data_IF_698848019172
#
_entry.id   IF_698848019172
#
_cell.length_a   1.000
_cell.length_b   1.000
_cell.length_c   1.000
_cell.angle_alpha   90.00
_cell.angle_beta   90.00
_cell.angle_gamma   90.00
#
_symmetry.space_group_name_H-M   'P 1'
#
loop_
_entity.id
_entity.type
_entity.pdbx_description
1 polymer ?
#
# COMPACT_ATOMS: atom_id res chain seq x y z
N UNK A 1 -23.80 8.33 -3.80
CA UNK A 1 -24.08 7.17 -4.71
C UNK A 1 -23.23 7.80 -5.95
N UNK A 2 -22.28 7.46 -6.44
CA UNK A 2 -22.11 7.34 -8.07
C UNK A 2 -22.68 6.63 -8.87
N UNK A 3 -22.68 7.60 -10.16
CA UNK A 3 -23.72 7.02 -11.48
C UNK A 3 -22.75 8.07 -12.41
N UNK A 4 -22.22 6.85 -13.20
CA UNK A 4 -21.68 7.31 -14.95
C UNK A 4 -22.16 8.37 -15.35
N UNK A 5 -21.78 9.33 -15.67
CA UNK A 5 -22.34 10.90 -16.69
C UNK A 5 -22.98 10.86 -17.82
N UNK A 6 -23.67 11.45 -18.58
CA UNK A 6 -23.81 10.93 -19.56
C UNK A 6 -23.88 11.88 -20.55
N UNK A 7 -24.85 12.64 -21.81
CA UNK A 7 -25.11 13.57 -22.43
C UNK A 7 -25.93 14.78 -22.11
N UNK A 8 -26.92 14.27 -21.05
CA UNK A 8 -28.12 14.65 -20.10
C UNK A 8 -27.54 15.59 -19.22
N UNK A 9 -26.24 15.08 -18.60
CA UNK A 9 -25.29 15.34 -17.55
C UNK A 9 -25.18 17.55 -18.01
N UNK A 10 -24.92 17.22 -18.95
CA UNK A 10 -23.78 18.31 -20.12
C UNK A 10 -24.34 19.85 -19.44
N UNK A 11 -25.64 19.92 -19.52
CA UNK A 11 -25.83 21.79 -19.07
C UNK A 11 -25.36 21.96 -17.19
N UNK A 12 -25.86 20.83 -16.61
CA UNK A 12 -25.22 20.91 -15.21
C UNK A 12 -23.49 20.79 -15.07
N UNK A 13 -23.08 19.80 -15.83
CA UNK A 13 -20.97 20.08 -16.01
C UNK A 13 -20.84 21.30 -16.18
N UNK A 14 -21.18 21.92 -17.09
CA UNK A 14 -21.29 23.15 -18.03
C UNK A 14 -21.07 24.40 -16.86
N UNK A 15 -22.37 24.10 -16.08
CA UNK A 15 -22.59 25.52 -15.01
C UNK A 15 -21.50 24.83 -13.86
N UNK A 16 -21.68 23.94 -13.32
CA UNK A 16 -20.61 23.52 -12.28
C UNK A 16 -18.89 24.09 -12.44
N UNK A 17 -18.46 23.72 -13.67
CA UNK A 17 -17.39 24.02 -14.39
C UNK A 17 -17.17 25.37 -14.22
N UNK A 18 -17.97 26.48 -14.78
CA UNK A 18 -18.20 27.91 -15.12
C UNK A 18 -18.04 28.62 -13.73
N UNK A 19 -19.09 28.24 -11.88
CA UNK A 19 -18.68 28.78 -11.47
C UNK A 19 -17.63 29.46 -10.80
N UNK A 20 -17.62 30.45 -10.58
CA UNK A 20 -16.35 31.11 -10.18
C UNK A 20 -14.98 30.38 -8.88
N UNK A 21 -15.99 30.05 -8.27
CA UNK A 21 -15.34 29.60 -7.29
C UNK A 21 -14.57 28.09 -7.13
N UNK A 22 -15.37 27.18 -8.65
CA UNK A 22 -14.81 26.22 -9.44
C UNK A 22 -13.74 26.45 -9.73
N UNK A 23 -13.75 27.37 -10.72
CA UNK A 23 -12.50 28.25 -11.49
C UNK A 23 -11.70 28.72 -10.70
N UNK A 24 -11.93 28.90 -9.78
CA UNK A 24 -10.65 29.70 -8.99
C UNK A 24 -9.56 28.57 -8.90
N UNK A 25 -10.40 26.89 -8.31
CA UNK A 25 -9.60 26.30 -7.61
C UNK A 25 -9.59 24.88 -8.70
N UNK A 26 -10.00 25.18 -10.03
CA UNK A 26 -9.34 24.09 -10.97
C UNK A 26 -8.07 24.85 -11.79
N UNK A 27 -7.28 23.63 -12.81
CA UNK A 27 -6.09 23.98 -13.24
C UNK A 27 -6.25 25.09 -14.59
N UNK A 28 -7.66 25.25 -14.83
CA UNK A 28 -7.79 26.12 -15.81
C UNK A 28 -8.85 27.51 -15.08
N UNK A 29 -8.60 28.40 -14.85
CA UNK A 29 -9.14 29.27 -14.37
C UNK A 29 -10.24 30.46 -15.39
N UNK A 30 -9.71 29.80 -16.56
CA UNK A 30 -10.79 30.58 -17.56
C UNK A 30 -12.32 29.82 -17.63
N UNK A 31 -12.86 31.04 -18.18
CA UNK A 31 -14.28 30.56 -18.19
C UNK A 31 -14.41 29.36 -19.46
N UNK A 32 -15.55 28.46 -19.84
CA UNK A 32 -15.38 27.68 -20.73
C UNK A 32 -16.74 28.10 -21.50
N UNK A 33 -16.18 28.29 -23.07
CA UNK A 33 -17.47 28.87 -23.82
C UNK A 33 -18.18 26.98 -24.00
N UNK A 34 -19.74 27.42 -23.84
CA UNK A 34 -20.52 26.60 -23.94
C UNK A 34 -20.38 25.19 -25.23
N UNK A 35 -19.67 25.85 -26.68
CA UNK A 35 -19.17 25.13 -27.67
C UNK A 35 -18.08 24.16 -27.03
N UNK A 36 -17.11 24.94 -26.88
CA UNK A 36 -15.67 24.12 -26.18
C UNK A 36 -15.96 22.93 -25.17
N UNK A 37 -17.05 22.99 -24.39
CA UNK A 37 -17.96 22.12 -23.05
C UNK A 37 -18.50 21.65 -23.81
N UNK A 38 -19.30 21.26 -24.74
CA UNK A 38 -20.15 20.30 -25.34
C UNK A 38 -18.69 19.10 -26.33
N UNK A 39 -18.27 19.80 -27.18
CA UNK A 39 -16.88 19.13 -27.88
C UNK A 39 -15.96 18.48 -26.60
N UNK A 40 -15.78 18.53 -25.66
CA UNK A 40 -15.44 18.40 -24.30
C UNK A 40 -15.77 17.18 -23.80
N UNK A 41 -17.17 17.38 -23.37
CA UNK A 41 -18.30 16.12 -22.87
C UNK A 41 -18.20 15.06 -23.76
N UNK A 42 -18.35 15.67 -24.66
CA UNK A 42 -18.34 14.05 -26.18
C UNK A 42 -17.16 13.06 -26.33
N UNK A 43 -16.04 13.90 -26.10
CA UNK A 43 -14.67 13.18 -26.22
C UNK A 43 -14.63 12.67 -25.23
N UNK A 44 -14.95 13.27 -23.53
CA UNK A 44 -14.61 12.38 -22.69
C UNK A 44 -15.85 11.29 -22.74
N UNK A 45 -16.63 11.58 -23.05
CA UNK A 45 -17.70 10.23 -23.14
C UNK A 45 -17.46 9.11 -23.86
N UNK A 46 -16.58 9.35 -24.63
CA UNK A 46 -15.86 8.74 -26.16
C UNK A 46 -14.89 8.15 -25.72
N UNK A 47 -14.12 8.33 -24.46
CA UNK A 47 -12.62 8.31 -24.35
C UNK A 47 -12.34 6.96 -23.30
N UNK A 48 -11.78 5.92 -23.71
CA UNK A 48 -11.49 4.53 -22.60
C UNK A 48 -10.92 4.85 -21.50
N UNK A 49 -10.33 5.81 -21.76
CA UNK A 49 -9.10 5.75 -20.69
C UNK A 49 -9.66 7.27 -19.54
N UNK A 50 -10.64 7.56 -19.79
CA UNK A 50 -11.23 8.62 -18.66
C UNK A 50 -13.22 7.95 -18.55
N UNK A 51 -13.14 7.80 -17.06
CA UNK A 51 -14.59 7.57 -16.80
C UNK A 51 -15.48 8.89 -15.73
N UNK A 52 -16.02 9.60 -16.30
CA UNK A 52 -16.89 10.55 -15.72
C UNK A 52 -17.98 10.26 -14.87
N UNK A 53 -17.99 10.61 -13.80
CA UNK A 53 -19.15 10.25 -12.84
C UNK A 53 -20.14 11.54 -12.32
N UNK A 54 -21.32 11.53 -11.75
CA UNK A 54 -22.18 11.89 -11.30
C UNK A 54 -22.43 11.65 -9.52
N UNK A 55 -22.12 12.16 -8.75
CA UNK A 55 -22.11 11.86 -7.65
C UNK A 55 -23.56 12.38 -7.26
N UNK A 56 -24.37 11.46 -6.13
CA UNK A 56 -25.89 11.81 -5.61
C UNK A 56 -25.94 11.81 -4.47
N UNK A 57 -26.37 12.62 -3.79
CA UNK A 57 -26.99 12.37 -2.14
C UNK A 57 -28.32 12.44 -2.45
N UNK A 58 -28.67 11.53 -1.47
CA UNK A 58 -30.21 11.45 -1.87
C UNK A 58 -31.04 11.71 -3.31
N UNK A 59 -30.81 11.35 -4.20
CA UNK A 59 -30.86 11.03 -5.22
C UNK A 59 -30.89 12.89 -6.08
N UNK A 60 -30.14 13.79 -5.45
CA UNK A 60 -30.25 14.98 -5.90
C UNK A 60 -28.27 14.83 -6.25
N UNK A 61 -28.32 15.43 -7.86
CA UNK A 61 -27.13 15.40 -8.51
C UNK A 61 -26.20 16.54 -7.43
N UNK A 62 -25.19 16.20 -6.90
CA UNK A 62 -24.33 17.21 -5.84
C UNK A 62 -22.64 17.36 -5.65
N UNK A 63 -22.17 16.56 -7.31
CA UNK A 63 -20.96 16.95 -7.87
C UNK A 63 -20.33 15.85 -8.88
N UNK A 64 -19.66 16.23 -9.35
CA UNK A 64 -18.87 15.19 -10.34
C UNK A 64 -17.24 14.95 -10.27
N UNK A 65 -16.78 13.49 -10.48
CA UNK A 65 -15.56 13.59 -10.35
C UNK A 65 -15.09 12.21 -11.58
N UNK A 66 -14.04 12.29 -11.82
CA UNK A 66 -13.53 11.97 -12.97
C UNK A 66 -11.65 11.01 -12.39
N UNK A 67 -12.25 9.70 -13.21
CA UNK A 67 -11.06 8.83 -13.20
C UNK A 67 -10.02 9.42 -14.58
N UNK A 68 -8.84 9.86 -14.77
CA UNK A 68 -8.34 8.96 -16.21
C UNK A 68 -6.83 7.82 -15.65
N UNK A 69 -7.16 7.38 -16.34
CA UNK A 69 -6.38 6.28 -16.78
C UNK A 69 -4.96 6.78 -17.82
N UNK A 70 -3.77 7.00 -17.40
CA UNK A 70 -2.39 7.35 -18.19
C UNK A 70 -1.47 6.02 -17.92
N UNK A 71 -0.44 5.88 -18.38
CA UNK A 71 0.72 5.40 -18.68
C UNK A 71 1.91 6.21 -18.81
N UNK A 72 2.84 6.25 -17.69
CA UNK A 72 4.41 6.97 -18.11
C UNK A 72 4.94 6.21 -18.67
N UNK A 73 6.40 7.16 -18.71
CA UNK A 73 6.88 6.22 -19.88
C UNK A 73 7.78 5.03 -19.35
N UNK A 74 8.07 4.94 -18.24
CA UNK A 74 8.01 3.41 -17.18
C UNK A 74 7.16 2.16 -17.63
N UNK A 75 6.18 2.36 -18.21
CA UNK A 75 5.03 1.73 -18.32
C UNK A 75 4.26 1.74 -17.16
N UNK A 76 4.25 1.95 -16.13
CA UNK A 76 3.41 1.97 -15.22
C UNK A 76 2.43 3.01 -15.20
N UNK A 77 0.92 2.53 -14.89
CA UNK A 77 -0.26 2.88 -14.68
C UNK A 77 -0.43 3.97 -13.62
N UNK A 78 -1.18 4.90 -13.95
CA UNK A 78 -1.36 5.86 -13.13
C UNK A 78 -2.66 6.50 -13.18
N UNK A 79 -3.60 6.95 -12.31
CA UNK A 79 -4.68 6.76 -12.34
C UNK A 79 -5.24 8.38 -11.53
N UNK A 80 -5.15 9.19 -12.38
CA UNK A 80 -5.49 10.68 -11.76
C UNK A 80 -6.87 11.13 -11.20
N UNK A 81 -7.58 11.86 -10.56
CA UNK A 81 -8.81 12.04 -9.63
C UNK A 81 -8.54 13.21 -9.90
N UNK A 82 -10.24 13.97 -10.53
CA UNK A 82 -10.33 15.05 -10.43
C UNK A 82 -12.13 15.31 -9.89
N UNK A 83 -12.00 16.22 -9.32
CA UNK A 83 -13.53 16.21 -8.08
C UNK A 83 -13.87 17.64 -8.12
N UNK A 84 -15.66 18.17 -8.20
CA UNK A 84 -16.05 19.42 -8.37
C UNK A 84 -17.42 18.98 -7.64
N UNK A 85 -17.50 19.72 -6.04
CA UNK A 85 -18.88 19.98 -5.58
C UNK A 85 -19.87 20.80 -6.28
N UNK A 86 -20.87 20.55 -6.34
CA UNK A 86 -22.04 21.51 -6.81
C UNK A 86 -22.10 22.94 -6.17
N UNK A 87 -21.78 23.91 -6.14
CA UNK A 87 -21.96 25.42 -5.56
C UNK A 87 -22.95 25.25 -4.30
N UNK A 88 -24.09 25.02 -4.74
CA UNK A 88 -25.70 24.78 -3.54
C UNK A 88 -24.98 23.61 -2.43
N UNK A 89 -24.65 22.70 -2.86
CA UNK A 89 -24.24 21.63 -1.99
C UNK A 89 -22.35 21.48 -1.19
N UNK A 90 -21.98 22.73 -1.29
CA UNK A 90 -20.79 22.97 -0.75
C UNK A 90 -20.71 23.31 0.96
N UNK A 91 -19.69 22.68 2.16
CA UNK A 91 -19.68 22.70 2.78
C UNK A 91 -20.52 21.74 4.08
N UNK A 92 -21.04 20.60 3.32
CA UNK A 92 -22.03 19.68 3.96
C UNK A 92 -21.39 18.09 3.89
N UNK A 93 -19.62 18.66 3.73
CA UNK A 93 -19.08 17.48 3.84
C UNK A 93 -19.20 16.49 2.56
N UNK A 94 -20.03 16.67 1.82
CA UNK A 94 -19.95 15.82 0.35
C UNK A 94 -18.70 15.28 -0.49
N UNK A 95 -17.39 16.44 -0.42
CA UNK A 95 -16.43 15.98 -0.81
C UNK A 95 -15.74 14.55 -0.53
N UNK A 96 -15.95 14.56 0.82
CA UNK A 96 -15.15 13.33 1.44
C UNK A 96 -15.97 11.84 1.32
N UNK A 97 -17.20 12.25 1.29
CA UNK A 97 -18.32 10.80 1.17
C UNK A 97 -18.05 10.52 -0.60
N UNK A 98 -17.73 11.70 -1.70
CA UNK A 98 -17.81 11.30 -3.05
C UNK A 98 -16.28 10.08 -3.53
N UNK A 99 -14.88 11.65 -2.85
CA UNK A 99 -13.65 10.72 -3.02
C UNK A 99 -14.04 9.31 -2.14
N UNK A 100 -14.57 9.02 -0.93
CA UNK A 100 -14.62 7.78 -0.40
C UNK A 100 -15.23 6.67 -1.64
N UNK A 101 -16.09 7.13 -2.11
CA UNK A 101 -17.04 6.05 -2.96
C UNK A 101 -16.11 5.82 -4.17
N UNK A 102 -15.54 7.02 -4.91
CA UNK A 102 -14.76 6.79 -5.52
C UNK A 102 -13.21 5.82 -5.88
N UNK A 103 -12.99 6.06 -4.27
CA UNK A 103 -11.52 5.37 -3.87
C UNK A 103 -11.89 4.03 -3.84
N UNK A 104 -13.28 3.46 -3.54
CA UNK A 104 -13.56 2.56 -3.10
C UNK A 104 -14.02 1.44 -4.90
N UNK A 105 -14.06 2.11 -5.72
CA UNK A 105 -14.30 1.30 -7.14
C UNK A 105 -13.10 0.23 -6.95
N UNK A 106 -13.29 -0.63 -7.57
CA UNK A 106 -12.83 -2.24 -7.87
C UNK A 106 -11.75 -1.46 -8.90
N UNK A 107 -11.88 -0.59 -9.79
CA UNK A 107 -10.58 0.17 -10.81
C UNK A 107 -9.42 0.64 -10.02
N UNK A 108 -10.09 1.50 -9.22
CA UNK A 108 -8.87 1.91 -8.19
C UNK A 108 -7.92 0.74 -7.07
N UNK A 109 -8.41 -0.42 -6.93
CA UNK A 109 -7.91 -1.25 -6.04
C UNK A 109 -6.44 -1.70 -6.30
N UNK A 110 -5.42 -1.31 -5.45
CA UNK A 110 -4.54 -1.59 -5.48
C UNK A 110 -3.40 -0.54 -7.24
N UNK A 111 -4.47 0.45 -7.31
CA UNK A 111 -3.56 1.26 -8.15
C UNK A 111 -2.93 2.32 -7.67
N UNK A 112 -1.80 2.57 -8.58
CA UNK A 112 -1.45 4.13 -8.18
C UNK A 112 -2.51 5.46 -8.49
N UNK A 113 -2.95 5.78 -7.56
CA UNK A 113 -3.86 7.11 -7.68
C UNK A 113 -3.06 8.52 -7.61
N UNK A 114 -3.18 9.60 -8.51
CA UNK A 114 -2.79 10.76 -8.67
C UNK A 114 -3.53 11.51 -8.04
N UNK A 115 -3.39 12.71 -7.39
CA UNK A 115 -4.40 13.94 -7.46
C UNK A 115 -3.26 15.44 -7.85
N UNK A 116 -3.92 16.15 -8.80
CA UNK A 116 -3.37 17.71 -9.17
C UNK A 116 -4.07 18.56 -8.34
N UNK A 117 -3.39 19.17 -7.13
CA UNK A 117 -4.02 20.00 -6.62
C UNK A 117 -3.61 21.22 -6.39
N UNK A 118 -3.98 22.67 -6.84
CA UNK A 118 -3.33 24.04 -6.26
C UNK A 118 -3.16 23.80 -4.65
N UNK A 119 -1.62 24.90 -4.37
CA UNK A 119 -1.63 24.64 -3.44
C UNK A 119 -2.20 25.28 -2.26
N UNK A 120 -2.97 26.42 -2.70
CA UNK A 120 -4.07 26.97 -1.66
C UNK A 120 -5.04 26.59 -1.64
N UNK A 121 -5.34 25.53 -2.88
CA UNK A 121 -6.69 24.43 -2.02
C UNK A 121 -6.56 24.30 -0.81
N UNK A 122 -7.00 24.61 0.12
CA UNK A 122 -6.16 23.51 1.42
C UNK A 122 -7.84 22.57 1.77
N UNK A 123 -9.22 22.51 1.44
CA UNK A 123 -9.84 22.03 1.65
C UNK A 123 -9.89 20.34 0.62
N UNK A 124 -9.28 20.38 -0.20
CA UNK A 124 -8.86 19.33 -0.84
C UNK A 124 -7.70 18.63 -0.77
N UNK A 125 -6.70 19.65 0.21
CA UNK A 125 -5.10 19.07 0.70
C UNK A 125 -5.73 17.98 1.49
N UNK A 126 -6.54 19.02 2.57
CA UNK A 126 -7.19 18.30 3.86
C UNK A 126 -8.03 17.18 3.63
N UNK A 127 -8.59 16.87 2.59
CA UNK A 127 -9.06 16.04 1.83
C UNK A 127 -8.10 14.36 1.38
N UNK A 128 -7.73 15.00 0.68
CA UNK A 128 -6.90 13.61 -0.01
C UNK A 128 -5.61 13.12 1.10
N UNK A 129 -5.37 14.05 2.26
CA UNK A 129 -4.62 13.94 3.26
C UNK A 129 -4.95 12.85 4.53
N UNK A 130 -6.55 13.05 4.52
CA UNK A 130 -7.59 12.15 5.14
C UNK A 130 -7.89 10.86 4.34
N UNK A 131 -7.61 10.82 3.25
CA UNK A 131 -7.83 9.56 2.67
C UNK A 131 -6.56 9.02 2.39
N UNK A 132 -5.50 8.93 2.84
CA UNK A 132 -3.98 8.91 2.96
C UNK A 132 -3.04 9.09 1.84
N UNK A 133 -3.57 9.76 0.79
CA UNK A 133 -2.33 10.73 -0.26
C UNK A 133 -1.46 11.03 0.86
N UNK A 134 0.01 10.72 0.20
CA UNK A 134 0.78 11.67 0.36
C UNK A 134 1.63 12.61 -0.70
N UNK A 135 1.83 13.82 -0.74
CA UNK A 135 2.87 15.02 -1.07
C UNK A 135 3.75 14.15 -1.46
N UNK A 136 4.24 14.48 -3.02
CA UNK A 136 5.27 13.40 -3.58
C UNK A 136 5.92 15.25 -4.38
N UNK A 137 5.53 15.76 -4.79
CA UNK A 137 6.45 16.47 -5.67
C UNK A 137 5.84 18.17 -5.87
N UNK A 138 6.03 19.17 -6.08
CA UNK A 138 5.71 20.11 -6.57
C UNK A 138 5.98 19.88 -8.13
N UNK A 139 4.67 20.55 -8.57
CA UNK A 139 4.46 21.11 -10.43
C UNK A 139 3.79 21.97 -10.59
N UNK A 140 4.58 23.24 -10.93
CA UNK A 140 4.27 25.11 -10.81
C UNK A 140 3.51 25.43 -9.21
N UNK A 141 2.24 25.97 -10.05
CA UNK A 141 1.55 26.54 -8.53
C UNK A 141 0.72 24.87 -7.77
N UNK A 142 0.84 23.73 -8.42
CA UNK A 142 -0.05 22.54 -7.69
C UNK A 142 1.46 21.65 -7.34
N UNK A 143 0.35 21.48 -6.33
CA UNK A 143 0.98 19.70 -5.94
C UNK A 143 0.44 18.29 -6.33
N UNK A 144 1.66 17.58 -6.76
CA UNK A 144 1.35 16.74 -6.54
C UNK A 144 1.21 15.47 -5.68
N UNK A 145 -0.20 14.74 -5.59
CA UNK A 145 -0.64 14.06 -4.20
C UNK A 145 -0.70 12.61 -5.16
N UNK A 146 -0.33 11.34 -4.16
CA UNK A 146 -0.22 10.00 -4.45
C UNK A 146 -0.72 9.37 -3.66
N UNK A 147 -1.68 8.31 -3.84
CA UNK A 147 -2.08 7.59 -2.85
C UNK A 147 -1.65 6.38 -3.70
N UNK A 148 -0.83 5.47 -3.14
CA UNK A 148 -0.56 3.77 -3.46
C UNK A 148 -0.80 3.00 -2.07
N UNK A 149 -1.52 1.66 -2.04
CA UNK A 149 -1.89 0.77 -0.98
C UNK A 149 -0.70 -0.19 -1.32
N UNK A 150 0.03 0.18 -0.30
CA UNK A 150 1.45 -0.77 0.18
C UNK A 150 1.01 -2.21 0.73
N UNK A 151 0.98 -3.37 0.04
CA UNK A 151 1.23 -4.55 1.00
C UNK A 151 2.51 -4.56 1.49
N UNK A 152 2.71 -4.85 2.87
CA UNK A 152 4.06 -5.45 3.39
C UNK A 152 3.97 -6.58 3.94
N UNK A 153 4.81 -7.81 3.36
CA UNK A 153 4.53 -9.16 3.59
C UNK A 153 5.90 -9.31 4.37
N UNK A 154 5.84 -9.95 5.82
CA UNK A 154 6.34 -10.30 6.77
C UNK A 154 6.54 -11.90 6.61
N UNK A 155 7.96 -13.06 6.11
CA UNK A 155 8.24 -13.95 6.05
C UNK A 155 8.44 -14.62 7.41
N UNK A 156 8.04 -15.63 8.09
CA UNK A 156 8.26 -16.07 9.22
C UNK A 156 9.15 -17.36 8.90
N UNK A 157 9.67 -17.24 10.19
CA UNK A 157 10.78 -18.72 10.48
C UNK A 157 10.67 -19.07 11.87
N UNK A 158 12.32 -18.66 12.53
CA UNK A 158 12.42 -19.23 13.61
C UNK A 158 11.70 -18.30 14.92
N UNK A 159 11.19 -19.20 15.83
CA UNK A 159 10.52 -18.83 17.32
C UNK A 159 11.09 -19.48 18.32
N UNK A 160 11.35 -18.25 19.45
CA UNK A 160 12.16 -19.20 20.28
C UNK A 160 11.33 -19.09 21.99
N UNK A 161 11.18 -19.56 22.84
CA UNK A 161 10.78 -19.37 24.05
C UNK A 161 11.54 -18.49 24.79
N UNK A 162 10.59 -17.33 25.48
CA UNK A 162 11.52 -16.63 26.23
C UNK A 162 11.63 -17.05 27.90
N UNK A 163 11.87 -16.39 28.73
CA UNK A 163 12.58 -16.48 30.10
C UNK A 163 10.97 -16.31 30.80
N UNK A 164 10.07 -15.45 30.35
CA UNK A 164 8.86 -15.58 30.43
C UNK A 164 7.30 -16.08 30.61
N UNK A 165 8.41 -17.10 28.97
CA UNK A 165 7.37 -18.33 28.67
C UNK A 165 6.74 -17.87 27.37
N UNK A 166 6.44 -16.71 26.97
CA UNK A 166 6.11 -16.08 25.66
C UNK A 166 7.09 -16.74 24.54
N UNK A 167 6.16 -17.04 23.23
CA UNK A 167 6.86 -17.47 22.00
C UNK A 167 7.03 -16.01 20.98
N UNK A 168 8.49 -15.78 20.60
CA UNK A 168 8.92 -14.77 20.12
C UNK A 168 9.74 -14.85 19.00
N UNK A 169 9.77 -13.90 18.40
CA UNK A 169 10.70 -14.01 16.99
C UNK A 169 11.92 -13.98 17.65
N UNK A 170 13.30 -14.88 16.83
CA UNK A 170 14.51 -14.68 17.46
C UNK A 170 15.42 -13.36 17.23
N UNK A 171 16.18 -13.12 17.26
CA UNK A 171 16.96 -12.19 17.81
C UNK A 171 18.08 -12.30 18.60
N UNK A 172 19.43 -12.60 17.86
CA UNK A 172 21.01 -12.79 18.08
C UNK A 172 21.17 -14.33 18.47
N UNK A 173 22.40 -14.50 19.10
CA UNK A 173 22.83 -16.20 19.19
C UNK A 173 21.84 -16.44 20.59
N UNK A 174 21.84 -15.49 21.54
CA UNK A 174 21.23 -15.69 22.62
C UNK A 174 19.39 -16.08 22.79
N UNK A 175 19.04 -15.80 21.61
CA UNK A 175 17.60 -16.08 21.12
C UNK A 175 18.01 -16.17 19.97
N UNK A 176 18.51 -17.13 19.41
CA UNK A 176 18.64 -18.24 18.64
C UNK A 176 17.34 -19.42 18.93
N UNK A 177 16.25 -19.93 18.18
CA UNK A 177 15.44 -20.87 18.34
C UNK A 177 16.11 -21.90 17.54
N UNK A 178 15.18 -23.05 17.27
CA UNK A 178 15.49 -24.20 16.57
C UNK A 178 16.42 -24.19 15.65
N UNK A 179 16.31 -23.22 14.85
CA UNK A 179 17.42 -22.90 13.28
C UNK A 179 18.50 -22.00 13.46
N UNK A 180 19.21 -21.80 14.34
CA UNK A 180 19.85 -20.83 14.89
C UNK A 180 19.81 -19.19 14.63
N UNK A 181 20.84 -18.68 14.37
CA UNK A 181 20.56 -17.64 14.39
C UNK A 181 20.00 -17.07 12.79
N UNK A 182 19.05 -16.21 13.26
CA UNK A 182 17.86 -15.82 12.28
C UNK A 182 17.53 -14.34 12.00
N UNK A 183 18.00 -13.95 12.99
CA UNK A 183 17.24 -12.16 13.22
C UNK A 183 15.76 -11.75 12.91
N UNK A 184 14.91 -12.70 13.44
CA UNK A 184 13.53 -12.57 12.51
C UNK A 184 13.30 -11.55 13.21
N UNK A 185 13.53 -11.27 14.57
CA UNK A 185 12.88 -9.86 15.01
C UNK A 185 13.12 -8.48 14.35
N UNK A 186 14.49 -8.39 13.62
CA UNK A 186 14.60 -7.41 12.61
C UNK A 186 13.37 -6.87 11.70
N UNK A 187 12.76 -8.18 10.92
CA UNK A 187 11.35 -8.15 9.95
C UNK A 187 10.43 -7.14 10.43
N UNK A 188 10.23 -7.87 12.02
CA UNK A 188 8.82 -7.09 12.64
C UNK A 188 9.18 -5.88 12.78
N UNK A 189 10.51 -5.95 13.38
CA UNK A 189 10.55 -4.02 13.73
C UNK A 189 10.56 -3.25 12.64
N UNK A 190 11.06 -3.75 11.99
CA UNK A 190 11.23 -3.05 10.13
C UNK A 190 9.91 -2.91 9.76
N UNK A 191 8.94 -4.12 9.85
CA UNK A 191 7.60 -3.94 8.74
C UNK A 191 6.80 -2.63 9.93
N UNK A 192 6.88 -2.88 11.13
CA UNK A 192 6.09 -1.49 12.22
C UNK A 192 6.78 -0.48 11.76
N UNK A 193 7.86 -0.16 11.23
CA UNK A 193 8.49 1.08 10.66
C UNK A 193 7.63 1.80 9.87
N UNK A 194 7.98 0.88 8.89
CA UNK A 194 7.63 0.72 7.37
C UNK A 194 5.71 1.25 7.49
N UNK A 195 5.08 0.62 8.47
CA UNK A 195 3.95 1.08 8.48
C UNK A 195 3.42 1.92 9.30
N UNK A 196 4.38 2.74 10.13
CA UNK A 196 4.20 4.20 10.60
C UNK A 196 4.31 4.80 9.64
N UNK A 197 5.06 4.80 8.87
CA UNK A 197 5.14 5.80 7.46
C UNK A 197 4.41 6.29 6.42
N UNK A 198 3.72 5.03 6.19
CA UNK A 198 1.84 4.56 5.68
C UNK A 198 1.20 3.49 6.32
N UNK A 199 0.66 4.15 7.09
CA UNK A 199 -0.39 3.89 8.31
C UNK A 199 -1.98 3.12 7.41
N UNK A 200 -1.72 3.18 5.83
CA UNK A 200 -2.79 2.88 5.27
C UNK A 200 -2.31 2.02 4.64
N UNK A 201 -1.12 0.82 4.67
CA UNK A 201 -0.56 -0.10 4.39
C UNK A 201 -1.16 -1.52 4.78
N UNK A 202 -1.78 -2.79 3.83
CA UNK A 202 -1.73 -3.41 4.81
C UNK A 202 -0.46 -4.62 4.90
N UNK A 203 -0.75 -5.37 6.35
CA UNK A 203 0.45 -6.11 6.18
C UNK A 203 0.35 -7.66 6.16
N UNK A 204 0.64 -8.34 5.88
CA UNK A 204 0.89 -9.86 6.00
C UNK A 204 1.44 -10.11 6.57
N UNK A 205 1.17 -11.33 7.65
CA UNK A 205 2.50 -11.79 8.69
C UNK A 205 2.10 -13.49 7.80
N UNK A 206 3.25 -13.96 7.52
CA UNK A 206 2.97 -15.65 6.95
C UNK A 206 3.80 -16.25 7.90
N UNK A 207 3.20 -17.32 7.33
CA UNK A 207 3.95 -19.30 8.55
C UNK A 207 3.01 -19.46 9.38
N UNK A 208 2.99 -20.56 9.03
CA UNK A 208 2.39 -21.49 9.85
C UNK A 208 3.55 -22.21 10.75
N UNK A 209 3.13 -23.76 11.22
CA UNK A 209 4.21 -24.40 11.87
C UNK A 209 5.29 -24.77 11.78
N UNK A 210 5.44 -25.53 10.46
CA UNK A 210 6.06 -26.05 9.80
C UNK A 210 6.95 -27.06 10.16
N UNK A 211 8.47 -26.45 10.48
CA UNK A 211 9.09 -27.40 11.65
C UNK A 211 9.25 -27.44 12.74
N UNK A 212 8.51 -26.61 13.15
CA UNK A 212 8.14 -26.78 14.45
C UNK A 212 6.81 -27.24 15.15
N UNK A 213 6.25 -27.26 14.16
CA UNK A 213 4.93 -28.17 14.53
C UNK A 213 4.89 -29.14 16.21
N UNK A 214 5.66 -29.88 16.18
CA UNK A 214 5.91 -31.02 17.46
C UNK A 214 6.69 -30.25 18.60
N UNK A 215 6.76 -28.47 18.55
CA UNK A 215 7.49 -27.91 19.25
C UNK A 215 6.42 -26.63 19.92
N UNK A 216 5.63 -26.05 18.44
CA UNK A 216 4.79 -25.35 19.08
C UNK A 216 3.72 -25.42 20.28
N UNK A 217 2.82 -24.91 20.77
CA UNK A 217 1.35 -25.34 21.06
C UNK A 217 0.77 -25.71 19.91
N UNK A 218 -0.59 -25.97 20.23
CA UNK A 218 -1.63 -26.53 19.37
C UNK A 218 -2.35 -25.01 18.92
N UNK A 219 -2.11 -24.74 17.65
CA UNK A 219 -2.77 -23.54 16.58
C UNK A 219 -1.79 -22.19 16.90
N UNK A 220 -0.85 -22.62 17.59
CA UNK A 220 0.27 -21.44 17.59
C UNK A 220 0.77 -21.18 16.30
N UNK A 221 1.19 -20.37 15.51
CA UNK A 221 2.05 -20.08 14.48
C UNK A 221 2.73 -18.92 14.35
N UNK A 222 3.81 -18.97 13.41
CA UNK A 222 4.83 -18.10 13.51
C UNK A 222 4.02 -16.84 12.93
N UNK A 223 3.44 -16.89 12.42
CA UNK A 223 2.38 -15.66 12.44
C UNK A 223 1.61 -15.19 12.80
N UNK A 224 1.55 -16.01 14.08
CA UNK A 224 0.15 -14.69 15.38
C UNK A 224 1.66 -14.49 16.63
N UNK A 225 2.47 -15.34 16.21
CA UNK A 225 3.72 -14.39 17.12
C UNK A 225 4.23 -12.90 16.68
N UNK A 226 3.99 -13.19 15.14
CA UNK A 226 4.42 -11.82 14.82
C UNK A 226 3.78 -10.65 14.15
N UNK A 227 2.25 -11.16 14.33
CA UNK A 227 0.86 -10.07 14.95
C UNK A 227 1.62 -9.86 15.93
N UNK A 228 1.24 -10.18 17.09
CA UNK A 228 1.07 -10.15 18.37
C UNK A 228 1.81 -9.67 18.24
N UNK A 229 3.49 -9.06 18.09
CA UNK A 229 4.14 -8.93 18.01
C UNK A 229 4.31 -7.46 17.54
N UNK A 230 3.63 -7.17 16.23
CA UNK A 230 3.22 -5.80 15.28
C UNK A 230 2.19 -5.28 16.18
N UNK A 231 1.29 -5.62 16.88
CA UNK A 231 0.41 -5.32 17.86
C UNK A 231 1.12 -4.83 19.09
N UNK A 232 1.92 -5.05 19.77
CA UNK A 232 2.70 -4.56 20.93
C UNK A 232 3.73 -3.42 20.54
N UNK A 233 4.29 -2.97 18.75
CA UNK A 233 4.68 -1.62 18.68
C UNK A 233 3.89 -1.33 18.15
N UNK A 234 2.63 -1.18 17.95
CA UNK A 234 1.69 -0.30 17.87
C UNK A 234 0.78 -0.39 16.30
N UNK A 235 1.37 -1.48 15.62
CA UNK A 235 0.23 -1.52 14.62
C UNK A 235 -1.02 -2.05 15.29
N UNK A 236 -1.91 -1.23 13.88
CA UNK A 236 -3.18 -1.75 13.91
C UNK A 236 -3.93 -2.56 13.54
N UNK A 237 -4.64 -3.51 14.56
CA UNK A 237 -5.17 -5.27 13.75
C UNK A 237 -5.60 -5.06 12.98
N UNK A 238 -6.62 -4.02 12.53
CA UNK A 238 -7.42 -4.00 11.40
C UNK A 238 -6.38 -3.56 9.69
N UNK A 239 -5.32 -3.66 9.89
CA UNK A 239 -3.85 -3.43 9.04
C UNK A 239 -3.54 -4.93 8.89
N UNK A 240 -3.33 -5.68 9.81
CA UNK A 240 -2.69 -7.44 9.72
C UNK A 240 -3.80 -8.44 9.49
N UNK A 241 -3.16 -9.21 8.18
CA UNK A 241 -3.96 -10.25 7.55
C UNK A 241 -2.85 -11.47 8.26
N UNK A 242 -3.05 -12.58 8.44
CA UNK A 242 -2.52 -14.01 8.90
C UNK A 242 -2.42 -14.75 7.58
N UNK A 243 -1.26 -15.43 7.39
CA UNK A 243 -1.27 -16.63 6.24
C UNK A 243 -0.15 -17.44 7.57
N UNK A 244 -1.22 -18.56 7.99
CA UNK A 244 -0.59 -19.27 8.86
C UNK A 244 -0.78 -20.88 8.36
N UNK A 245 -0.88 -21.58 7.27
CA UNK A 245 -0.73 -22.34 6.79
C UNK A 245 0.67 -22.90 6.60
N UNK A 246 1.47 -22.10 5.93
CA UNK A 246 3.07 -22.21 5.12
C UNK A 246 4.25 -22.98 6.08
N UNK A 247 4.70 -23.88 5.74
CA UNK A 247 5.64 -24.61 6.47
C UNK A 247 7.03 -23.80 6.17
N UNK A 248 6.89 -23.76 4.72
CA UNK A 248 7.94 -23.24 4.35
C UNK A 248 8.17 -21.79 4.00
N UNK A 249 9.55 -21.11 3.72
CA UNK A 249 9.60 -19.83 2.67
C UNK A 249 8.90 -19.78 1.58
N UNK A 250 9.60 -21.18 0.49
CA UNK A 250 8.70 -21.45 -0.44
C UNK A 250 7.14 -21.87 -0.98
N UNK A 251 6.62 -22.46 0.61
CA UNK A 251 5.09 -22.68 0.33
C UNK A 251 4.49 -20.99 1.03
N UNK A 252 5.56 -20.44 2.00
CA UNK A 252 4.71 -18.75 2.12
C UNK A 252 4.82 -18.02 0.75
N UNK A 253 5.75 -18.09 0.32
CA UNK A 253 5.92 -17.54 -1.62
C UNK A 253 4.26 -17.82 -2.11
N UNK A 254 4.35 -19.32 -2.45
CA UNK A 254 3.38 -19.88 -3.00
C UNK A 254 1.67 -19.20 -3.09
N UNK A 255 1.81 -19.08 -1.29
CA UNK A 255 0.71 -18.56 -0.72
C UNK A 255 0.16 -17.12 -0.89
N UNK A 256 1.40 -15.85 -0.90
CA UNK A 256 1.53 -14.80 -1.43
C UNK A 256 0.77 -14.58 -3.04
N UNK A 257 1.28 -15.70 -3.95
CA UNK A 257 1.06 -15.90 -4.97
C UNK A 257 -0.83 -16.36 -5.05
N UNK A 258 -1.34 -17.40 -4.64
CA UNK A 258 -2.44 -17.07 -4.30
C UNK A 258 -2.90 -16.03 -3.78
N UNK A 259 -2.81 -15.32 -3.07
CA UNK A 259 -3.44 -14.07 -2.19
C UNK A 259 -3.79 -12.78 -3.18
N UNK A 260 -2.53 -12.89 -4.24
CA UNK A 260 -2.77 -12.06 -5.17
C UNK A 260 -3.23 -12.33 -6.32
N UNK A 261 -3.53 -13.60 -6.81
CA UNK A 261 -4.54 -13.98 -8.03
C UNK A 261 -5.33 -13.85 -7.20
N UNK A 262 -6.03 -14.32 -5.87
CA UNK A 262 -8.21 -13.68 -5.87
C UNK A 262 -8.17 -12.45 -4.91
N UNK A 263 -7.04 -11.92 -5.38
CA UNK A 263 -7.33 -10.11 -5.13
C UNK A 263 -6.98 -9.77 -3.14
N UNK A 264 -7.00 -10.57 -2.63
CA UNK A 264 -6.46 -10.08 -0.92
C UNK A 264 -5.30 -9.34 -0.88
N UNK A 265 -4.04 -9.43 -1.53
CA UNK A 265 -2.59 -8.80 -1.74
C UNK A 265 -3.04 -7.72 -3.54
N UNK A 266 -2.76 -6.68 -3.00
CA UNK A 266 -2.48 -5.48 -4.23
C UNK A 266 -1.73 -4.42 -4.39
N UNK A 267 -1.47 -3.90 -5.00
CA UNK A 267 -1.03 -2.78 -5.07
C UNK A 267 0.36 -2.99 -5.30
N UNK A 268 1.41 -2.28 -4.27
CA UNK A 268 3.19 -1.90 -4.10
C UNK A 268 3.24 -3.17 -2.96
N UNK A 269 3.51 -4.23 -3.48
CA UNK A 269 4.06 -5.15 -2.29
C UNK A 269 5.20 -5.44 -2.49
N UNK A 270 5.84 -5.34 -0.78
CA UNK A 270 7.26 -5.53 -0.39
C UNK A 270 7.43 -6.84 0.69
N UNK A 271 8.22 -7.24 0.43
CA UNK A 271 8.38 -8.89 0.97
C UNK A 271 10.04 -8.49 1.80
N UNK A 272 9.50 -8.31 3.10
CA UNK A 272 10.44 -8.11 3.96
C UNK A 272 11.18 -9.35 4.58
N UNK A 273 12.20 -9.45 4.36
CA UNK A 273 13.27 -10.42 4.64
C UNK A 273 14.43 -10.04 5.35
N UNK A 274 15.23 -10.42 6.15
CA UNK A 274 16.97 -10.54 6.51
C UNK A 274 17.88 -10.31 5.18
N UNK A 275 18.84 -9.22 5.13
CA UNK A 275 19.76 -9.38 4.22
C UNK A 275 20.28 -10.30 3.54
N UNK A 276 20.73 -11.43 4.01
CA UNK A 276 21.23 -13.01 3.90
C UNK A 276 20.38 -13.59 3.35
N UNK A 277 19.42 -13.44 3.35
CA UNK A 277 18.08 -14.39 2.74
C UNK A 277 17.32 -14.05 1.47
N UNK A 278 17.71 -12.32 1.33
CA UNK A 278 16.92 -11.69 -0.10
C UNK A 278 17.85 -12.69 -1.01
N UNK A 279 18.81 -13.17 -0.94
CA UNK A 279 19.14 -13.65 -2.81
C UNK A 279 18.47 -15.04 -2.96
N UNK A 280 18.18 -15.94 -2.01
CA UNK A 280 17.56 -16.94 -1.43
C UNK A 280 15.77 -16.72 -1.86
N UNK A 281 15.76 -15.69 -1.53
CA UNK A 281 13.87 -15.65 -1.85
C UNK A 281 13.83 -15.30 -3.37
N UNK A 282 14.97 -14.17 -3.96
CA UNK A 282 14.75 -14.04 -5.21
C UNK A 282 15.15 -15.17 -5.87
N UNK A 283 15.75 -16.07 -5.86
CA UNK A 283 16.22 -17.31 -6.41
C UNK A 283 15.06 -18.82 -6.82
N UNK A 284 14.24 -18.35 -5.49
CA UNK A 284 12.66 -19.08 -5.29
C UNK A 284 11.59 -18.41 -6.27
N UNK A 285 11.34 -17.34 -6.78
CA UNK A 285 10.79 -16.79 -7.33
C UNK A 285 11.38 -16.78 -8.75
N UNK A 286 12.37 -16.97 -8.90
CA UNK A 286 12.41 -16.62 -10.43
C UNK A 286 12.94 -17.41 -11.08
N UNK A 287 13.03 -18.95 -10.07
CA UNK A 287 13.06 -20.47 -10.93
C UNK A 287 12.40 -21.29 -10.63
N UNK A 288 11.05 -21.30 -10.23
CA UNK A 288 10.02 -21.66 -9.79
C UNK A 288 8.86 -21.10 -10.59
N UNK A 289 7.41 -21.76 -10.46
CA UNK A 289 6.44 -21.50 -10.97
C UNK A 289 5.55 -20.16 -10.89
N UNK A 290 6.23 -19.73 -9.35
CA UNK A 290 5.84 -18.01 -8.98
C UNK A 290 6.33 -17.02 -9.84
N UNK A 291 7.04 -16.81 -10.69
CA UNK A 291 7.62 -15.80 -11.12
C UNK A 291 6.81 -15.11 -12.16
N UNK A 292 5.64 -16.02 -12.56
CA UNK A 292 4.66 -14.89 -13.77
C UNK A 292 3.63 -14.23 -13.08
N UNK A 293 3.55 -14.15 -11.75
CA UNK A 293 2.90 -13.37 -10.73
C UNK A 293 4.13 -12.29 -10.16
N UNK A 294 4.78 -13.06 -9.50
CA UNK A 294 5.60 -12.50 -8.01
C UNK A 294 6.91 -11.28 -9.13
N UNK A 295 7.22 -11.99 -10.24
CA UNK A 295 8.59 -11.08 -10.98
C UNK A 295 8.38 -9.93 -11.28
N UNK A 296 8.83 -8.51 -10.95
CA UNK A 296 8.69 -7.45 -11.26
C UNK A 296 7.53 -7.08 -10.45
N UNK A 297 6.69 -7.74 -9.85
CA UNK A 297 6.13 -7.43 -9.05
C UNK A 297 5.79 -7.00 -7.82
N UNK A 298 6.15 -7.36 -7.00
CA UNK A 298 7.77 -7.34 -5.61
C UNK A 298 8.58 -6.53 -5.11
N UNK A 299 8.83 -6.04 -4.34
CA UNK A 299 9.79 -5.41 -4.10
C UNK A 299 10.45 -6.47 -2.88
N UNK A 300 11.66 -6.84 -2.90
CA UNK A 300 12.17 -7.25 -1.88
C UNK A 300 13.08 -6.50 -1.00
N UNK A 301 13.02 -6.18 0.47
CA UNK A 301 13.54 -5.21 1.02
C UNK A 301 13.87 -5.95 2.36
N UNK A 302 15.22 -5.40 2.59
CA UNK A 302 16.03 -6.09 3.66
C UNK A 302 15.78 -5.04 5.09
N UNK A 303 15.59 -6.18 5.98
CA UNK A 303 15.04 -5.57 6.99
C UNK A 303 16.06 -4.86 7.62
N UNK A 304 17.10 -5.24 7.57
CA UNK A 304 18.63 -4.77 8.46
C UNK A 304 18.72 -2.91 7.87
N UNK A 305 18.01 -2.76 6.40
CA UNK A 305 18.50 -1.56 5.33
C UNK A 305 17.60 -0.81 5.84
N UNK A 306 16.08 -1.30 5.98
CA UNK A 306 14.84 -0.66 6.77
C UNK A 306 15.42 0.32 8.14
N UNK A 307 15.94 -0.78 9.28
CA UNK A 307 16.30 -0.01 10.46
C UNK A 307 17.48 0.80 10.32
N UNK A 308 18.45 0.31 9.65
CA UNK A 308 19.47 1.52 9.46
C UNK A 308 19.26 2.91 9.33
N UNK A 309 18.17 2.63 8.20
CA UNK A 309 17.59 3.78 7.54
C UNK A 309 16.92 5.00 8.57
N UNK A 310 15.84 4.41 9.54
CA UNK A 310 14.81 4.74 10.49
C UNK A 310 15.04 4.67 11.83
N UNK A 311 15.87 3.76 12.19
CA UNK A 311 16.06 3.57 13.79
C UNK A 311 17.91 3.20 13.22
N UNK A 312 18.66 4.37 13.29
CA UNK A 312 20.60 3.99 12.77
C UNK A 312 20.81 3.74 14.92
N UNK A 313 20.46 4.55 15.39
CA UNK A 313 20.67 4.95 17.01
C UNK A 313 20.78 3.45 17.46
N UNK A 314 19.74 2.61 17.01
CA UNK A 314 19.37 1.52 17.96
C UNK A 314 19.78 0.47 17.57
N UNK A 315 19.81 0.12 15.97
CA UNK A 315 20.03 -1.17 15.57
C UNK A 315 21.55 -1.02 14.92
N UNK A 316 22.00 -0.31 14.67
CA UNK A 316 23.35 0.11 13.63
C UNK A 316 24.46 -0.90 14.02
N UNK A 317 24.51 -0.83 15.99
CA UNK A 317 25.92 -1.33 16.65
C UNK A 317 24.99 -3.31 16.38
N UNK A 318 24.40 -3.26 16.86
CA UNK A 318 23.50 -4.71 16.62
C UNK A 318 23.96 -5.05 15.00
N UNK A 319 23.62 -4.64 14.59
CA UNK A 319 23.53 -5.62 12.68
C UNK A 319 24.88 -4.98 12.58
N UNK A 320 26.05 -4.66 12.97
CA UNK A 320 27.25 -5.18 12.84
C UNK A 320 27.74 -5.93 13.28
N UNK A 321 28.07 -5.75 14.96
CA UNK A 321 28.14 -6.74 15.50
C UNK A 321 27.60 -8.14 15.39
N UNK A 322 26.58 -8.46 14.70
CA UNK A 322 25.73 -9.47 14.47
C UNK A 322 26.28 -10.09 13.15
N UNK A 323 26.50 -9.41 11.95
CA UNK A 323 27.03 -9.84 10.71
C UNK A 323 28.95 -10.23 10.79
N UNK A 324 29.67 -9.89 12.39
CA UNK A 324 30.72 -10.27 12.30
C UNK A 324 31.18 -11.70 12.90
N UNK A 325 29.95 -12.06 13.77
CA UNK A 325 29.76 -13.17 14.62
C UNK A 325 29.79 -14.52 13.79
N UNK A 326 30.52 -15.33 14.18
CA UNK A 326 30.51 -16.60 13.95
C UNK A 326 29.36 -17.89 13.15
N UNK A 327 28.57 -17.60 13.99
CA UNK A 327 27.40 -17.92 13.55
C UNK A 327 26.60 -17.23 13.02
N UNK A 328 26.51 -15.99 12.35
CA UNK A 328 25.47 -15.56 11.51
C UNK A 328 27.06 -15.74 9.89
N UNK A 329 27.74 -15.65 9.93
CA UNK A 329 28.84 -16.01 9.00
C UNK A 329 28.10 -17.59 8.42
N UNK A 330 28.78 -18.42 9.29
CA UNK A 330 27.90 -19.52 9.09
C UNK A 330 26.59 -19.80 8.18
N UNK A 331 25.66 -19.17 8.70
CA UNK A 331 24.58 -19.07 8.33
C UNK A 331 24.16 -18.28 6.92
N UNK A 332 24.83 -17.31 6.31
CA UNK A 332 25.56 -17.05 4.97
C UNK A 332 25.70 -17.60 4.31
N UNK A 333 26.89 -18.43 4.76
CA UNK A 333 27.00 -19.13 3.93
C UNK A 333 26.31 -20.81 3.59
N UNK A 334 25.43 -21.22 4.69
CA UNK A 334 24.20 -22.30 4.49
C UNK A 334 23.43 -21.58 3.57
N UNK A 335 23.21 -20.18 2.83
CA UNK A 335 21.89 -19.62 2.26
C UNK A 335 22.76 -19.44 0.55
N UNK A 336 23.49 -20.15 0.66
CA UNK A 336 24.35 -20.28 -0.91
C UNK A 336 24.00 -21.71 -1.51
#
# INVERSE_FOLDING_TARGET
MLRKATKEDGQRLFEWRNDPKTRQQSLNTAPVEQAEHERWLTKSLANPNRTLFIFEENGTPAGTCRIDREVEKDGREVFELSWTIAPEQRGKGLGKKMLGELLALETLRGKLVKAVIKSDNLASVKMVEKFGFHFDRDEKETGIWLLQKKTIVILGGGLFKDSDGRWRTTLGENQSGHFGVLNDRLRVVACAELWKENKNSQIISSGGQGKLKNILPVGLTSSKVIKDELLELGVSAKNITEENKSGTTFEQLRAIKEMIENGKIFGNIHIISNNYHLPRIQAMIEHSDISAVLSGKINLVGAEDVLLRLLPDQWKEFIEQSKKSEAMKKRVESEK
#
